data_IF_663393032004
#
_entry.id   IF_663393032004
#
_cell.length_a   1.000
_cell.length_b   1.000
_cell.length_c   1.000
_cell.angle_alpha   90.00
_cell.angle_beta   90.00
_cell.angle_gamma   90.00
#
_symmetry.space_group_name_H-M   'P 1'
#
loop_
_entity.id
_entity.type
_entity.pdbx_description
1 polymer ?
#
# COMPACT_ATOMS: atom_id res chain seq x y z
N UNK A 1 14.49 -61.13 -76.67
CA UNK A 1 14.62 -61.39 -75.93
C UNK A 1 14.97 -60.14 -74.51
N UNK A 2 14.31 -59.25 -74.17
CA UNK A 2 14.35 -58.38 -73.85
C UNK A 2 13.66 -57.78 -72.40
N UNK A 3 14.96 -58.00 -71.18
CA UNK A 3 13.52 -58.20 -69.81
C UNK A 3 14.12 -56.34 -69.38
N UNK A 4 13.21 -56.35 -69.49
CA UNK A 4 12.48 -54.92 -68.90
C UNK A 4 12.65 -54.58 -67.45
N UNK A 5 13.45 -53.79 -66.73
CA UNK A 5 13.82 -53.82 -65.54
C UNK A 5 12.91 -52.60 -64.73
N UNK A 6 11.48 -52.53 -63.85
CA UNK A 6 10.94 -51.89 -63.79
C UNK A 6 11.99 -50.43 -62.17
N UNK A 7 11.65 -49.83 -62.38
CA UNK A 7 11.95 -48.59 -60.77
C UNK A 7 11.37 -48.33 -60.13
N UNK A 8 11.56 -48.58 -58.94
CA UNK A 8 10.66 -48.13 -57.73
C UNK A 8 11.01 -46.67 -56.92
N UNK A 9 10.30 -45.81 -57.47
CA UNK A 9 10.33 -44.33 -57.16
C UNK A 9 9.88 -44.70 -55.25
N UNK A 10 10.77 -44.06 -54.90
CA UNK A 10 10.16 -44.21 -52.81
C UNK A 10 9.66 -42.63 -52.93
N UNK A 11 9.00 -42.28 -52.04
CA UNK A 11 7.98 -41.09 -52.00
C UNK A 11 8.88 -41.28 -50.41
N UNK A 12 9.84 -40.13 -50.19
CA UNK A 12 9.71 -39.53 -49.00
C UNK A 12 9.02 -38.48 -48.78
N UNK A 13 7.96 -38.68 -47.30
CA UNK A 13 7.15 -38.10 -46.98
C UNK A 13 7.76 -37.11 -45.96
N UNK A 14 8.53 -35.55 -46.17
CA UNK A 14 8.74 -34.91 -45.56
C UNK A 14 7.97 -34.10 -44.52
N UNK A 15 7.69 -34.58 -42.78
CA UNK A 15 6.83 -33.95 -41.97
C UNK A 15 7.71 -32.49 -41.54
N UNK A 16 6.86 -31.52 -42.02
CA UNK A 16 7.44 -30.10 -41.48
C UNK A 16 6.47 -30.44 -40.16
N UNK A 17 7.47 -30.26 -39.23
CA UNK A 17 6.49 -29.77 -37.59
C UNK A 17 6.81 -28.52 -38.17
N UNK A 18 5.60 -28.00 -38.01
CA UNK A 18 5.06 -26.37 -37.37
C UNK A 18 5.27 -26.05 -36.34
N UNK A 19 6.19 -25.21 -35.55
CA UNK A 19 6.24 -25.11 -34.42
C UNK A 19 4.59 -24.26 -34.17
N UNK A 20 3.89 -24.66 -33.20
CA UNK A 20 2.66 -23.90 -32.18
C UNK A 20 3.23 -22.36 -31.68
N UNK A 21 3.50 -21.58 -32.47
CA UNK A 21 3.63 -19.88 -31.62
C UNK A 21 2.52 -20.20 -30.11
N UNK A 22 2.97 -20.38 -29.02
CA UNK A 22 1.83 -20.27 -27.83
C UNK A 22 1.83 -18.83 -27.77
N UNK A 23 0.33 -18.56 -27.86
CA UNK A 23 0.15 -16.86 -27.86
C UNK A 23 0.74 -16.81 -26.37
N UNK A 24 1.65 -15.75 -26.49
CA UNK A 24 1.58 -14.65 -24.77
C UNK A 24 -0.01 -14.42 -24.61
N UNK A 25 -0.23 -14.68 -23.98
CA UNK A 25 -1.46 -14.26 -23.11
C UNK A 25 -1.25 -12.82 -22.58
N UNK A 26 -2.47 -11.58 -22.51
CA UNK A 26 -2.25 -10.95 -21.40
C UNK A 26 -1.20 -11.04 -20.28
N UNK A 27 -0.44 -10.44 -19.60
CA UNK A 27 0.21 -10.53 -18.70
C UNK A 27 -0.77 -10.70 -17.01
N UNK A 28 -0.80 -12.14 -16.71
CA UNK A 28 -1.64 -12.53 -15.99
C UNK A 28 -1.62 -11.65 -14.44
N UNK A 29 -2.73 -11.23 -13.80
CA UNK A 29 -3.09 -11.26 -12.58
C UNK A 29 -2.33 -12.12 -11.91
N UNK A 30 -1.22 -11.51 -11.23
CA UNK A 30 0.04 -12.64 -10.20
C UNK A 30 -1.08 -13.15 -9.89
N UNK A 31 -0.58 -15.12 -9.87
CA UNK A 31 -1.14 -16.31 -9.45
C UNK A 31 -1.65 -15.88 -7.66
N UNK A 32 -2.80 -16.18 -7.63
CA UNK A 32 -3.10 -16.29 -5.81
C UNK A 32 -1.85 -16.30 -4.96
N UNK A 33 -1.36 -15.14 -4.26
CA UNK A 33 -0.74 -15.41 -3.59
C UNK A 33 -1.58 -15.72 -2.31
N UNK A 34 -1.23 -16.95 -1.41
CA UNK A 34 -2.09 -17.54 -0.23
C UNK A 34 -1.74 -16.38 0.80
N UNK A 35 -0.74 -15.02 0.85
CA UNK A 35 -0.47 -14.19 1.30
C UNK A 35 -0.91 -12.65 0.66
N UNK A 36 -0.58 -12.08 2.50
CA UNK A 36 -0.38 -10.70 1.96
C UNK A 36 0.65 -9.70 3.10
N UNK A 37 2.02 -10.09 2.46
CA UNK A 37 2.90 -9.61 3.29
C UNK A 37 3.54 -8.62 3.86
N UNK A 38 2.73 -7.24 3.20
CA UNK A 38 3.04 -6.00 3.44
C UNK A 38 1.65 -4.62 3.02
N UNK A 39 2.00 -3.89 3.22
CA UNK A 39 0.50 -2.69 3.25
C UNK A 39 0.16 -2.87 1.34
N UNK A 40 -0.97 -3.25 1.75
CA UNK A 40 -1.94 -2.82 0.19
C UNK A 40 -1.27 -4.21 -0.49
N UNK A 41 -0.70 -5.34 -0.11
CA UNK A 41 -0.31 -6.72 -0.71
C UNK A 41 0.87 -6.84 -1.42
N UNK A 42 0.88 -7.92 -2.02
CA UNK A 42 2.27 -7.91 -2.96
C UNK A 42 2.23 -7.25 -3.98
N UNK A 43 1.39 -6.49 -4.65
CA UNK A 43 1.27 -5.28 -5.67
C UNK A 43 1.51 -4.14 -5.57
N UNK A 44 0.84 -3.79 -3.99
CA UNK A 44 0.69 -2.33 -3.73
C UNK A 44 -0.59 -2.01 -4.15
N UNK A 45 -1.44 -2.85 -5.12
CA UNK A 45 -2.26 -1.75 -6.31
C UNK A 45 -3.62 -2.44 -5.24
N UNK A 46 -3.68 -3.20 -3.99
CA UNK A 46 -4.97 -3.82 -3.81
C UNK A 46 -6.16 -4.03 -4.46
N UNK A 47 -5.45 -4.27 -5.67
CA UNK A 47 -6.72 -5.17 -7.02
C UNK A 47 -6.61 -6.54 -6.69
N UNK A 48 -7.03 -7.25 -6.43
CA UNK A 48 -7.15 -9.10 -6.45
C UNK A 48 -7.57 -9.56 -7.63
N UNK A 49 -7.28 -11.39 -8.50
CA UNK A 49 -8.05 -11.60 -9.12
C UNK A 49 -9.72 -11.82 -8.70
N UNK A 50 -10.19 -12.01 -9.28
CA UNK A 50 -12.07 -12.12 -9.31
C UNK A 50 -11.88 -13.63 -8.61
N UNK A 51 -12.52 -13.97 -7.73
CA UNK A 51 -12.98 -14.71 -7.17
C UNK A 51 -14.58 -15.10 -6.29
N UNK A 52 -15.11 -15.72 -6.26
CA UNK A 52 -16.55 -16.28 -6.16
C UNK A 52 -17.00 -15.99 -4.63
N UNK A 53 -15.95 -16.71 -4.19
CA UNK A 53 -15.57 -16.90 -3.17
C UNK A 53 -15.47 -15.76 -1.87
N UNK A 54 -14.50 -14.80 -2.75
CA UNK A 54 -15.01 -13.32 -2.16
C UNK A 54 -15.88 -12.85 -1.30
N UNK A 55 -16.01 -12.24 -0.43
CA UNK A 55 -17.38 -12.09 0.60
C UNK A 55 -17.65 -10.39 -0.12
N UNK A 56 -19.03 -10.16 -0.89
CA UNK A 56 -19.23 -8.98 -1.58
C UNK A 56 -20.10 -7.98 -0.08
N UNK A 57 -20.83 -8.77 0.31
CA UNK A 57 -21.91 -8.37 1.40
C UNK A 57 -21.90 -8.79 3.09
N UNK A 58 -21.66 -7.92 3.81
CA UNK A 58 -21.21 -8.35 5.25
C UNK A 58 -22.36 -7.24 6.09
N UNK A 59 -22.26 -7.30 7.30
CA UNK A 59 -22.51 -7.15 8.48
C UNK A 59 -21.45 -6.76 9.72
N UNK A 60 -22.00 -6.48 10.92
CA UNK A 60 -21.53 -7.12 12.34
C UNK A 60 -21.48 -8.56 12.63
N UNK A 61 -22.38 -9.43 12.32
CA UNK A 61 -23.11 -10.90 12.33
C UNK A 61 -22.70 -11.45 11.27
N UNK A 62 -23.17 -10.96 9.41
CA UNK A 62 -23.22 -11.12 8.60
C UNK A 62 -21.68 -11.39 7.92
N UNK A 63 -21.72 -12.76 7.54
CA UNK A 63 -20.29 -13.41 6.43
C UNK A 63 -18.97 -12.99 7.13
N UNK A 64 -19.13 -13.03 8.99
CA UNK A 64 -18.23 -12.60 9.91
C UNK A 64 -17.74 -14.30 10.23
N UNK A 65 -16.42 -14.92 9.86
CA UNK A 65 -16.22 -16.12 10.57
C UNK A 65 -15.11 -15.92 11.85
N UNK A 66 -14.66 -14.56 12.11
CA UNK A 66 -14.43 -14.74 13.83
C UNK A 66 -14.13 -12.97 13.65
N UNK A 67 -14.13 -12.69 15.12
CA UNK A 67 -13.91 -11.37 15.34
C UNK A 67 -13.20 -11.14 16.47
N UNK A 68 -11.49 -10.66 16.69
CA UNK A 68 -10.81 -10.65 17.88
C UNK A 68 -10.90 -9.17 18.09
N UNK A 69 -11.08 -8.72 19.72
CA UNK A 69 -10.56 -7.51 19.87
C UNK A 69 -8.97 -7.23 20.47
N UNK A 70 -8.78 -6.37 19.62
CA UNK A 70 -7.32 -5.53 19.76
C UNK A 70 -7.26 -4.35 20.41
N UNK A 71 -6.76 -3.96 21.99
CA UNK A 71 -6.86 -3.16 22.77
C UNK A 71 -5.59 -1.91 21.85
N UNK A 72 -6.16 -0.58 22.29
CA UNK A 72 -5.16 0.62 21.95
C UNK A 72 -6.06 1.26 20.60
N UNK A 73 -5.13 1.81 20.34
CA UNK A 73 -4.86 2.74 19.09
C UNK A 73 -3.66 1.53 17.68
N UNK A 74 -4.05 1.74 16.89
CA UNK A 74 -3.28 1.33 15.70
C UNK A 74 -3.92 1.15 14.42
N UNK A 75 -2.83 1.61 13.49
CA UNK A 75 -3.51 2.12 12.25
C UNK A 75 -3.04 0.82 11.04
N UNK A 76 -1.79 0.32 11.68
CA UNK A 76 -1.15 -0.71 10.81
C UNK A 76 -2.53 -1.52 9.88
N UNK A 77 -1.80 -2.06 8.57
CA UNK A 77 -3.15 -3.16 8.11
C UNK A 77 -2.29 -4.56 8.51
N UNK A 78 -3.59 -5.22 8.43
CA UNK A 78 -3.38 -6.74 8.63
C UNK A 78 -2.29 -7.55 7.67
N UNK A 79 -1.04 -7.98 8.01
CA UNK A 79 -0.37 -8.45 7.15
C UNK A 79 -0.45 -10.05 7.24
N UNK A 80 -0.63 -10.84 6.34
CA UNK A 80 -0.16 -12.31 6.30
C UNK A 80 0.42 -13.06 5.69
N UNK A 81 1.07 -14.17 6.66
CA UNK A 81 1.56 -15.31 5.89
C UNK A 81 1.28 -16.48 6.31
N UNK A 82 1.07 -17.40 5.43
CA UNK A 82 0.41 -18.77 5.62
C UNK A 82 -0.74 -18.47 6.90
N UNK A 83 -0.69 -19.18 8.27
CA UNK A 83 -1.79 -19.00 8.70
C UNK A 83 -1.66 -18.34 9.86
N UNK A 84 -1.02 -16.84 9.61
CA UNK A 84 -0.98 -15.52 10.74
C UNK A 84 -0.84 -14.45 10.33
N UNK A 85 -1.54 -13.78 10.98
CA UNK A 85 -1.90 -12.35 10.95
C UNK A 85 -1.19 -11.67 12.22
N UNK A 86 -0.33 -10.36 11.69
CA UNK A 86 0.54 -9.69 11.66
C UNK A 86 -0.29 -8.34 11.95
N UNK A 87 -0.09 -7.36 13.04
CA UNK A 87 -0.56 -6.34 13.30
C UNK A 87 0.26 -5.24 14.75
N UNK A 88 0.48 -4.21 14.53
CA UNK A 88 0.67 -3.26 15.46
C UNK A 88 -0.52 -2.48 16.23
N UNK A 89 -0.19 -2.18 18.13
CA UNK A 89 -1.01 -1.49 18.78
C UNK A 89 -0.47 -0.76 19.88
N UNK A 90 -1.08 0.25 20.57
CA UNK A 90 -0.20 0.98 21.18
C UNK A 90 -1.57 1.43 22.25
N UNK A 91 -1.34 0.75 23.47
CA UNK A 91 -2.14 1.07 24.72
C UNK A 91 -1.70 2.15 25.32
N UNK A 92 -2.55 2.89 25.97
CA UNK A 92 -2.51 4.14 26.82
C UNK A 92 -2.92 3.60 28.61
N UNK A 93 -1.78 4.07 29.31
CA UNK A 93 -2.11 3.77 30.72
C UNK A 93 -3.47 4.86 31.46
N UNK A 94 -4.45 4.96 30.86
CA UNK A 94 -5.16 6.35 31.50
C UNK A 94 -6.18 6.46 30.28
N UNK A 95 -7.01 7.64 30.05
CA UNK A 95 -8.07 8.02 29.38
C UNK A 95 -7.51 9.09 28.41
N UNK A 96 -7.28 9.09 27.10
CA UNK A 96 -6.76 10.13 26.20
C UNK A 96 -7.77 10.18 25.23
N UNK A 97 -7.75 11.36 24.28
CA UNK A 97 -8.72 11.91 23.25
C UNK A 97 -9.04 10.95 22.30
N UNK A 98 -10.02 10.52 21.79
CA UNK A 98 -9.99 9.08 20.87
C UNK A 98 -10.34 10.27 19.63
N UNK A 99 -9.88 9.47 18.42
CA UNK A 99 -9.98 9.97 16.92
C UNK A 99 -11.28 10.09 16.65
N UNK A 100 -11.67 10.78 15.84
CA UNK A 100 -13.16 11.14 15.22
C UNK A 100 -13.12 10.58 13.69
N UNK A 101 -14.03 10.61 12.73
CA UNK A 101 -14.37 10.71 11.65
C UNK A 101 -14.02 12.29 11.03
N UNK A 102 -13.23 12.45 9.93
CA UNK A 102 -13.52 14.02 9.24
C UNK A 102 -11.91 14.31 8.69
N UNK A 103 -11.99 15.97 8.43
CA UNK A 103 -10.76 16.32 8.06
C UNK A 103 -11.10 17.04 9.07
N UNK A 104 -9.93 17.21 10.33
CA UNK A 104 -9.55 18.08 10.82
C UNK A 104 -8.01 18.24 11.83
N UNK A 105 -7.81 19.79 12.40
CA UNK A 105 -6.46 19.52 12.25
C UNK A 105 -6.34 20.19 14.03
N UNK A 106 -5.31 19.37 14.69
CA UNK A 106 -5.43 19.33 16.38
C UNK A 106 -5.47 21.80 16.41
N UNK A 107 -6.00 22.13 17.52
CA UNK A 107 -5.26 23.64 17.78
C UNK A 107 -4.47 23.98 18.23
N UNK A 108 -3.55 24.51 17.55
CA UNK A 108 -1.89 24.32 18.29
C UNK A 108 -0.99 23.57 17.60
N UNK A 109 -0.22 23.34 18.32
CA UNK A 109 1.06 22.17 18.16
C UNK A 109 0.54 20.95 19.48
N UNK A 110 0.85 19.94 18.96
CA UNK A 110 -0.06 19.19 19.78
C UNK A 110 1.25 19.03 20.97
N UNK A 111 1.16 18.32 21.92
CA UNK A 111 2.06 17.84 23.12
C UNK A 111 2.48 16.58 22.81
N UNK A 112 3.35 15.74 22.93
CA UNK A 112 3.51 14.16 24.00
C UNK A 112 2.15 14.14 25.11
N UNK A 113 1.47 13.01 24.79
CA UNK A 113 0.75 12.97 25.72
C UNK A 113 1.35 12.44 27.35
N UNK A 114 1.17 12.92 28.33
CA UNK A 114 1.64 12.59 29.79
C UNK A 114 1.36 11.28 30.48
N UNK A 115 1.19 9.99 29.74
CA UNK A 115 0.72 9.05 29.71
C UNK A 115 1.81 7.61 29.42
N UNK A 116 1.88 6.73 30.09
CA UNK A 116 2.50 5.74 30.09
C UNK A 116 1.68 4.78 29.23
N UNK A 117 2.81 4.76 27.85
CA UNK A 117 2.14 3.80 26.37
C UNK A 117 2.81 2.14 26.13
N UNK A 118 2.28 1.36 25.80
CA UNK A 118 3.13 0.39 25.67
C UNK A 118 2.82 -0.38 24.29
N UNK A 119 3.71 -0.56 23.30
CA UNK A 119 4.19 -0.76 21.80
C UNK A 119 3.68 -2.61 21.75
N UNK A 120 2.73 -2.56 21.04
CA UNK A 120 2.64 -4.26 20.96
C UNK A 120 2.68 -4.54 20.03
N UNK A 121 3.67 -5.71 19.40
CA UNK A 121 2.67 -6.30 18.23
C UNK A 121 2.42 -7.48 18.39
N UNK A 122 1.19 -8.34 17.20
CA UNK A 122 0.16 -9.31 17.77
C UNK A 122 0.17 -9.90 16.39
N UNK A 123 0.29 -11.48 16.76
CA UNK A 123 0.25 -12.33 15.75
C UNK A 123 -0.97 -13.21 16.51
N UNK A 124 -2.18 -13.53 15.33
CA UNK A 124 -3.27 -14.05 15.67
C UNK A 124 -3.19 -15.36 14.43
N UNK A 125 -3.94 -16.14 14.73
CA UNK A 125 -4.19 -17.64 13.83
C UNK A 125 -5.55 -16.81 12.91
N UNK A 126 -5.03 -17.41 11.41
CA UNK A 126 -5.71 -16.57 10.05
C UNK A 126 -7.28 -17.27 10.64
N UNK A 127 -7.35 -18.73 10.95
CA UNK A 127 -8.44 -19.19 11.02
C UNK A 127 -9.84 -18.91 11.83
N UNK A 128 -9.03 -18.98 12.96
CA UNK A 128 -9.68 -19.20 14.63
C UNK A 128 -10.08 -17.28 15.16
N UNK A 129 -8.47 -16.31 14.48
CA UNK A 129 -8.76 -15.35 15.00
C UNK A 129 -8.11 -14.98 16.56
N UNK A 130 -7.86 -16.49 16.64
CA UNK A 130 -6.97 -16.67 18.31
C UNK A 130 -5.84 -15.62 18.40
N UNK A 131 -5.24 -14.63 19.60
CA UNK A 131 -3.73 -14.58 19.82
C UNK A 131 -3.08 -15.61 19.81
N UNK A 132 -2.27 -16.05 18.71
CA UNK A 132 -0.64 -16.76 19.05
C UNK A 132 0.07 -16.04 20.17
N UNK A 133 0.60 -15.10 19.51
CA UNK A 133 1.41 -14.54 20.44
C UNK A 133 1.35 -12.24 20.26
N UNK A 134 1.49 -12.30 21.63
CA UNK A 134 1.44 -11.00 21.68
C UNK A 134 2.99 -10.68 22.64
N UNK A 135 3.79 -9.43 22.03
CA UNK A 135 4.83 -8.37 22.45
C UNK A 135 5.15 -7.69 22.43
N UNK A 136 5.50 -6.79 24.06
CA UNK A 136 5.67 -5.86 24.20
C UNK A 136 6.91 -5.39 23.90
N UNK A 137 7.10 -4.30 23.05
CA UNK A 137 8.61 -3.84 22.85
C UNK A 137 9.44 -2.15 23.54
N UNK A 138 8.65 -2.03 23.98
CA UNK A 138 8.99 -0.93 24.51
C UNK A 138 7.57 -0.36 25.56
N UNK A 139 7.95 -0.11 26.87
CA UNK A 139 6.74 0.80 27.46
C UNK A 139 7.39 2.08 28.03
N UNK A 140 6.91 3.00 28.02
CA UNK A 140 7.42 4.52 28.52
C UNK A 140 6.40 5.51 28.21
N UNK A 141 6.51 6.76 28.29
CA UNK A 141 6.09 7.82 27.48
C UNK A 141 6.70 8.46 25.79
N UNK A 142 5.50 8.62 25.37
CA UNK A 142 5.79 8.79 23.81
C UNK A 142 6.94 10.31 23.63
N UNK A 143 7.78 10.14 23.21
CA UNK A 143 9.32 11.07 23.05
C UNK A 143 8.50 12.48 22.42
N UNK A 144 7.49 12.18 21.28
CA UNK A 144 7.04 13.24 20.31
C UNK A 144 5.51 13.11 20.25
N UNK A 145 4.73 14.48 20.27
CA UNK A 145 3.49 14.33 19.57
C UNK A 145 3.15 13.52 17.82
N UNK A 146 1.73 13.25 18.08
CA UNK A 146 0.91 12.87 16.47
C UNK A 146 0.09 13.52 16.77
N UNK A 147 -0.37 13.42 15.26
CA UNK A 147 -1.51 14.07 14.73
C UNK A 147 -3.03 13.52 15.92
N UNK A 148 -3.98 13.69 15.86
CA UNK A 148 -4.73 12.86 16.64
C UNK A 148 -5.30 12.50 16.05
N UNK A 149 -5.44 11.83 14.78
CA UNK A 149 -5.74 10.77 13.65
C UNK A 149 -4.89 9.80 13.34
N UNK A 150 -3.24 10.07 13.72
CA UNK A 150 -2.45 9.05 13.74
C UNK A 150 -2.05 8.38 15.17
N UNK A 151 -1.07 7.48 14.91
CA UNK A 151 -1.06 6.41 16.01
C UNK A 151 0.16 6.39 16.07
N UNK A 152 1.10 6.14 17.16
CA UNK A 152 1.85 5.52 17.77
C UNK A 152 2.59 4.21 17.17
N UNK A 153 1.46 3.35 15.71
CA UNK A 153 1.30 1.92 15.27
C UNK A 153 1.00 2.48 14.10
N UNK A 154 0.96 3.55 13.28
CA UNK A 154 0.56 3.50 11.97
C UNK A 154 1.17 2.88 10.73
N UNK A 155 2.35 2.34 11.01
CA UNK A 155 3.09 1.52 9.62
C UNK A 155 2.51 0.58 10.64
N UNK A 156 2.75 -0.60 8.89
CA UNK A 156 2.42 -1.72 8.57
C UNK A 156 3.24 -2.27 8.88
N UNK A 157 3.37 -3.91 9.16
CA UNK A 157 4.42 -4.13 9.17
C UNK A 157 4.72 -5.11 7.84
N UNK A 158 6.32 -5.79 7.70
CA UNK A 158 6.20 -6.85 6.74
C UNK A 158 6.51 -7.74 6.76
N UNK A 159 6.31 -8.61 6.14
CA UNK A 159 7.10 -10.41 6.31
C UNK A 159 6.98 -11.06 5.14
N UNK A 160 8.29 -11.88 5.11
CA UNK A 160 9.05 -13.11 4.52
C UNK A 160 8.48 -14.24 4.66
N UNK A 161 7.54 -14.69 5.30
CA UNK A 161 7.48 -16.25 6.26
C UNK A 161 8.25 -16.34 6.98
N UNK A 162 9.56 -16.01 7.11
CA UNK A 162 10.76 -16.17 8.23
C UNK A 162 10.34 -15.41 9.67
N UNK A 163 10.52 -14.11 8.85
CA UNK A 163 10.02 -12.94 10.02
C UNK A 163 9.22 -12.00 9.98
N UNK A 164 8.76 -11.69 10.88
CA UNK A 164 7.86 -10.08 10.98
C UNK A 164 8.88 -8.75 11.06
N UNK A 165 8.85 -8.40 10.17
CA UNK A 165 9.67 -6.90 11.00
C UNK A 165 8.54 -5.37 11.02
N UNK A 166 8.89 -4.80 11.89
CA UNK A 166 7.96 -3.97 12.58
C UNK A 166 8.47 -2.87 12.35
N UNK A 167 7.63 -1.76 12.90
CA UNK A 167 8.33 -0.66 12.35
C UNK A 167 7.99 0.45 13.49
N UNK A 168 8.21 0.91 14.49
CA UNK A 168 7.58 2.16 15.20
C UNK A 168 8.04 3.32 14.96
N UNK A 169 7.79 4.46 14.63
CA UNK A 169 7.94 5.95 13.99
C UNK A 169 8.98 6.27 15.09
N UNK A 170 8.74 6.10 15.96
CA UNK A 170 9.62 7.01 17.21
C UNK A 170 10.78 6.10 18.16
N UNK A 171 10.33 4.42 17.97
CA UNK A 171 11.75 4.01 18.65
C UNK A 171 12.29 2.98 17.50
N UNK A 172 12.24 3.03 16.81
CA UNK A 172 12.80 1.93 15.08
C UNK A 172 12.21 0.67 14.61
N UNK A 173 12.96 0.03 14.62
CA UNK A 173 12.58 -1.22 13.89
C UNK A 173 13.19 -2.50 15.01
N UNK A 174 11.90 -3.61 14.98
CA UNK A 174 11.95 -4.78 15.59
C UNK A 174 11.49 -5.82 14.79
N UNK A 175 12.50 -6.93 14.45
CA UNK A 175 12.11 -8.04 14.07
C UNK A 175 11.64 -9.19 14.57
N UNK A 176 10.99 -10.16 14.75
CA UNK A 176 10.60 -11.07 15.71
C UNK A 176 10.90 -12.44 14.12
N UNK A 177 10.88 -13.77 15.10
CA UNK A 177 10.32 -15.03 14.10
C UNK A 177 9.24 -14.87 13.95
N UNK A 178 8.79 -15.98 13.63
CA UNK A 178 7.34 -16.34 13.25
C UNK A 178 6.26 -16.92 14.16
N UNK A 179 7.32 -17.39 15.62
CA UNK A 179 7.45 -17.90 16.93
C UNK A 179 7.02 -16.33 17.63
N UNK A 180 7.53 -15.49 17.59
CA UNK A 180 7.20 -13.95 18.31
C UNK A 180 8.56 -14.18 19.36
N UNK A 181 9.59 -14.55 18.38
CA UNK A 181 10.95 -14.79 19.53
C UNK A 181 11.80 -13.38 18.52
N UNK A 182 12.33 -12.22 19.40
CA UNK A 182 12.67 -10.84 19.08
C UNK A 182 14.05 -11.68 18.66
N UNK A 183 14.31 -11.14 16.97
CA UNK A 183 15.74 -11.29 16.53
C UNK A 183 16.63 -10.61 16.55
N UNK A 184 16.23 -9.42 16.57
CA UNK A 184 17.00 -8.28 15.99
C UNK A 184 16.10 -6.84 16.24
N UNK A 185 17.01 -5.90 16.54
CA UNK A 185 16.20 -4.23 16.88
C UNK A 185 17.22 -3.00 16.12
N UNK A 186 16.82 -2.29 15.83
CA UNK A 186 17.40 -0.96 15.80
C UNK A 186 16.61 0.16 16.30
N UNK A 187 17.22 0.37 16.75
CA UNK A 187 16.86 2.10 17.55
C UNK A 187 17.32 3.04 16.47
N UNK A 188 16.00 4.00 15.64
CA UNK A 188 16.24 4.89 14.62
C UNK A 188 16.27 6.21 15.98
N UNK A 189 16.76 6.90 15.62
CA UNK A 189 16.59 8.50 16.79
C UNK A 189 15.53 8.97 15.95
N UNK A 190 14.41 9.58 16.91
CA UNK A 190 13.54 10.17 16.59
C UNK A 190 14.09 11.84 15.73
N UNK A 191 13.22 12.16 15.17
CA UNK A 191 13.39 13.24 14.72
C UNK A 191 11.68 14.15 14.95
N UNK A 192 11.82 15.16 14.51
CA UNK A 192 10.60 16.65 14.39
C UNK A 192 10.17 15.89 12.82
N UNK A 193 8.95 15.67 13.06
CA UNK A 193 7.65 15.53 12.00
C UNK A 193 7.14 17.18 11.84
N UNK A 194 6.31 17.04 10.30
CA UNK A 194 5.70 18.42 10.43
C UNK A 194 4.53 18.62 11.17
N UNK A 195 4.75 19.50 12.02
CA UNK A 195 3.88 20.09 13.24
C UNK A 195 3.35 18.45 13.69
N UNK A 196 4.78 17.83 14.24
CA UNK A 196 4.73 17.28 14.79
C UNK A 196 3.30 15.74 15.00
N UNK A 197 3.53 15.50 13.66
CA UNK A 197 2.04 14.68 13.70
C UNK A 197 2.46 12.91 13.76
N UNK A 198 4.08 12.96 13.55
CA UNK A 198 4.08 11.21 13.86
C UNK A 198 4.65 10.60 12.25
N UNK A 199 5.25 9.64 12.48
CA UNK A 199 5.54 8.85 11.16
C UNK A 199 4.27 7.73 10.70
N UNK A 200 4.44 7.40 9.60
CA UNK A 200 3.49 6.34 8.68
C UNK A 200 3.77 5.35 7.79
N UNK A 201 5.33 5.82 7.20
CA UNK A 201 6.14 5.08 6.38
C UNK A 201 6.23 3.32 6.62
N UNK A 202 5.50 2.87 6.23
CA UNK A 202 6.42 1.45 6.22
C UNK A 202 7.53 0.78 5.91
N UNK A 203 8.14 -0.23 6.55
CA UNK A 203 9.46 -1.06 5.67
C UNK A 203 8.90 -1.91 4.69
N UNK A 204 9.76 -1.67 3.59
CA UNK A 204 9.52 -3.11 2.55
C UNK A 204 10.70 -3.86 2.17
N UNK A 205 10.14 -5.04 2.11
CA UNK A 205 11.47 -6.04 1.82
C UNK A 205 11.32 -6.40 0.26
N UNK A 206 12.48 -6.52 -0.33
CA UNK A 206 13.33 -6.98 -1.36
C UNK A 206 14.68 -7.29 -0.72
N UNK A 207 14.43 -9.27 -1.32
CA UNK A 207 15.48 -9.92 -1.27
C UNK A 207 15.85 -10.32 -0.09
N UNK A 208 17.24 -9.62 0.27
CA UNK A 208 17.88 -9.61 1.63
C UNK A 208 17.84 -8.32 2.22
N UNK A 209 17.05 -7.20 1.73
CA UNK A 209 16.96 -6.33 2.23
C UNK A 209 15.94 -5.72 2.56
N UNK A 210 16.00 -5.18 3.71
CA UNK A 210 14.90 -4.59 4.46
C UNK A 210 14.87 -2.73 4.05
N UNK A 211 14.13 -2.04 3.79
CA UNK A 211 14.00 -0.72 2.89
C UNK A 211 13.09 0.15 3.53
N UNK A 212 13.78 0.92 3.61
CA UNK A 212 13.20 1.95 4.82
C UNK A 212 13.29 3.64 4.29
N UNK A 213 11.80 4.50 4.50
CA UNK A 213 12.32 5.84 4.21
C UNK A 213 12.04 6.28 5.35
N UNK A 214 12.84 7.37 5.87
CA UNK A 214 12.67 8.82 7.01
C UNK A 214 12.77 9.87 6.47
N UNK A 215 11.80 10.60 6.03
CA UNK A 215 11.32 12.06 5.70
C UNK A 215 11.06 12.75 6.85
N UNK A 216 11.54 13.37 7.42
CA UNK A 216 11.38 14.63 8.45
C UNK A 216 11.74 16.19 7.79
N UNK A 217 11.87 16.50 9.39
CA UNK A 217 12.07 18.18 9.35
C UNK A 217 13.43 18.73 9.20
N UNK A 218 14.38 17.51 9.63
CA UNK A 218 15.40 17.43 10.18
C UNK A 218 16.71 17.07 9.27
N UNK A 219 16.27 15.80 9.34
CA UNK A 219 17.38 15.11 8.36
C UNK A 219 16.74 13.92 7.82
N UNK A 220 16.34 13.70 6.36
CA UNK A 220 15.89 12.86 5.56
C UNK A 220 16.60 12.13 4.70
N UNK A 221 16.44 10.61 5.18
CA UNK A 221 17.08 9.77 4.14
C UNK A 221 16.67 8.55 4.05
N UNK A 222 16.59 7.50 2.62
CA UNK A 222 16.86 6.31 2.57
C UNK A 222 17.94 5.21 2.61
N UNK A 223 17.30 4.27 3.44
CA UNK A 223 18.46 3.46 3.53
C UNK A 223 17.78 1.75 3.59
N UNK A 224 18.70 0.88 3.01
CA UNK A 224 18.14 -0.56 2.96
C UNK A 224 19.85 -1.10 4.29
N UNK A 225 18.58 -2.31 4.77
CA UNK A 225 19.38 -3.03 6.10
C UNK A 225 19.54 -4.34 5.31
N UNK A 226 20.22 -5.05 6.38
CA UNK A 226 20.18 -6.57 6.00
C UNK A 226 19.36 -6.97 6.70
N UNK A 227 18.13 -7.58 6.50
CA UNK A 227 16.82 -8.47 6.71
C UNK A 227 17.17 -9.18 7.92
N UNK A 228 18.24 -9.98 7.81
CA UNK A 228 19.07 -10.84 8.73
C UNK A 228 19.14 -10.40 10.40
N UNK A 229 19.92 -9.50 9.96
CA UNK A 229 20.74 -8.94 10.89
C UNK A 229 20.70 -7.05 10.87
N UNK A 230 19.79 -6.45 10.89
CA UNK A 230 19.72 -5.25 10.58
C UNK A 230 20.37 -4.25 10.39
N UNK A 231 21.73 -4.76 9.94
CA UNK A 231 22.71 -4.02 9.97
C UNK A 231 22.55 -2.99 8.60
N UNK A 232 23.15 -1.98 8.75
CA UNK A 232 22.33 -0.79 7.55
C UNK A 232 24.12 -1.81 6.40
N UNK A 233 23.33 -1.48 5.25
CA UNK A 233 24.07 -1.77 3.58
C UNK A 233 24.09 -0.85 3.48
N UNK A 234 23.59 0.21 2.91
CA UNK A 234 23.85 1.80 2.86
C UNK A 234 22.56 2.80 2.97
N UNK A 235 22.89 3.85 2.95
CA UNK A 235 21.88 5.38 3.28
C UNK A 235 22.15 6.18 2.20
N UNK A 236 21.50 6.97 1.77
CA UNK A 236 21.51 8.44 1.17
C UNK A 236 20.34 9.36 1.61
N UNK A 237 21.20 10.10 2.05
CA UNK A 237 20.59 11.37 2.25
C UNK A 237 19.66 12.12 1.16
N UNK A 238 18.44 12.93 1.53
CA UNK A 238 17.69 13.57 0.67
C UNK A 238 17.09 14.80 1.34
N UNK A 239 16.87 15.36 0.73
CA UNK A 239 16.39 16.89 0.75
C UNK A 239 15.15 17.37 0.94
N UNK A 240 14.36 16.33 1.79
CA UNK A 240 13.01 16.49 2.14
C UNK A 240 12.56 16.69 2.98
N UNK A 241 11.33 16.95 3.17
CA UNK A 241 10.46 17.20 4.16
C UNK A 241 9.47 16.33 4.57
N UNK A 242 9.03 16.14 6.02
CA UNK A 242 8.34 15.33 6.09
C UNK A 242 7.16 14.66 5.22
N UNK A 243 7.32 13.53 4.61
CA UNK A 243 6.36 12.97 3.52
C UNK A 243 6.01 10.84 4.66
N UNK A 244 4.92 10.75 3.96
CA UNK A 244 4.24 9.69 4.76
C UNK A 244 4.21 8.45 3.68
N UNK A 245 4.54 8.77 2.80
CA UNK A 245 4.39 7.70 1.92
C UNK A 245 5.26 6.03 1.79
N UNK A 246 5.14 5.31 1.94
CA UNK A 246 5.72 3.87 1.82
C UNK A 246 5.93 3.63 0.51
N UNK A 247 7.69 3.60 0.59
CA UNK A 247 8.25 3.12 -1.01
C UNK A 247 7.84 1.69 -1.43
N UNK A 248 8.16 2.17 -2.68
CA UNK A 248 7.92 0.73 -3.50
C UNK A 248 8.95 -0.01 -4.63
N UNK A 249 8.81 -0.96 -4.41
CA UNK A 249 9.51 -2.07 -5.57
C UNK A 249 9.30 -2.05 -6.63
N UNK A 250 9.63 -1.41 -7.67
CA UNK A 250 8.98 -1.19 -9.19
C UNK A 250 9.68 -2.06 -9.93
N UNK A 251 9.59 -3.47 -10.09
CA UNK A 251 9.81 -4.40 -11.20
C UNK A 251 9.68 -4.19 -12.56
N UNK A 252 10.42 -3.94 -13.27
CA UNK A 252 10.03 -4.18 -14.66
C UNK A 252 11.16 -4.67 -15.47
N UNK A 253 10.79 -5.12 -16.73
CA UNK A 253 12.09 -5.79 -18.51
C UNK A 253 13.58 -4.95 -17.81
N UNK A 254 13.82 -3.96 -17.71
CA UNK A 254 14.67 -3.14 -17.68
C UNK A 254 15.65 -3.42 -16.55
N UNK A 255 14.87 -3.09 -15.12
CA UNK A 255 15.63 -3.38 -13.90
C UNK A 255 14.60 -3.00 -12.84
N UNK A 256 15.17 -3.20 -11.41
CA UNK A 256 14.57 -3.14 -10.53
C UNK A 256 14.66 -1.48 -9.75
N UNK A 257 13.81 -1.30 -9.23
CA UNK A 257 13.64 0.25 -8.99
C UNK A 257 12.80 0.62 -7.50
N UNK A 258 13.76 1.47 -6.37
CA UNK A 258 12.93 2.12 -5.46
C UNK A 258 12.62 3.25 -5.50
N UNK A 259 10.50 3.34 -5.96
CA UNK A 259 10.20 4.63 -6.25
C UNK A 259 9.68 5.12 -4.47
N UNK A 260 9.75 6.31 -4.69
CA UNK A 260 9.62 7.34 -3.35
C UNK A 260 9.32 8.24 -3.92
N UNK A 261 7.58 8.77 -3.24
CA UNK A 261 6.53 10.07 -2.82
C UNK A 261 6.67 10.64 -2.20
N UNK A 262 7.81 12.07 -2.29
CA UNK A 262 7.68 12.81 -1.09
C UNK A 262 7.15 14.07 -1.22
N UNK A 263 7.15 15.21 -0.87
CA UNK A 263 6.73 16.82 -0.90
C UNK A 263 7.71 17.49 -2.06
N UNK A 264 8.92 17.22 -1.88
CA UNK A 264 9.48 18.15 -2.89
C UNK A 264 9.90 17.38 -4.48
N UNK A 265 9.73 15.90 -3.79
CA UNK A 265 10.44 15.91 -5.41
C UNK A 265 10.06 13.86 -5.52
N UNK A 266 9.68 13.66 -6.55
CA UNK A 266 9.55 11.97 -6.79
C UNK A 266 10.88 11.75 -7.22
N UNK A 267 11.21 10.34 -6.56
CA UNK A 267 12.52 9.86 -6.68
C UNK A 267 12.64 8.45 -7.15
N UNK A 268 13.27 7.69 -7.45
CA UNK A 268 13.68 6.61 -7.97
C UNK A 268 15.23 5.87 -7.69
N UNK A 269 15.24 5.09 -6.92
CA UNK A 269 17.19 4.48 -6.87
C UNK A 269 16.86 3.08 -7.24
N UNK A 270 18.48 2.69 -7.69
CA UNK A 270 18.52 1.48 -7.76
C UNK A 270 18.49 0.89 -6.20
N UNK A 271 18.92 -0.58 -6.12
CA UNK A 271 19.13 -1.32 -5.06
C UNK A 271 20.47 -1.03 -4.32
N UNK A 272 21.60 -0.19 -4.44
CA UNK A 272 22.40 0.23 -4.22
C UNK A 272 22.19 1.65 -3.41
N UNK A 273 21.38 1.84 -3.54
CA UNK A 273 20.91 3.53 -3.15
C UNK A 273 21.42 4.76 -3.86
N UNK A 274 21.75 3.90 -5.18
CA UNK A 274 22.29 5.29 -5.96
C UNK A 274 20.77 6.08 -7.19
N UNK A 275 20.55 7.38 -6.58
CA UNK A 275 19.56 7.60 -7.87
C UNK A 275 19.69 7.62 -9.08
N UNK A 276 18.30 7.47 -9.50
CA UNK A 276 18.06 6.81 -10.98
C UNK A 276 17.48 8.17 -11.81
N UNK A 277 16.66 8.42 -11.19
CA UNK A 277 15.59 9.42 -11.84
C UNK A 277 15.12 10.43 -10.94
N UNK A 278 15.01 11.43 -11.23
CA UNK A 278 13.93 12.31 -10.26
C UNK A 278 13.09 13.19 -11.24
N UNK A 279 11.96 13.87 -10.29
CA UNK A 279 11.18 14.67 -11.14
C UNK A 279 10.84 15.62 -9.82
N UNK A 280 10.77 17.22 -10.25
CA UNK A 280 9.63 18.27 -9.73
C UNK A 280 8.27 17.99 -9.57
N UNK A 281 7.48 17.07 -9.15
CA UNK A 281 5.95 16.62 -9.51
C UNK A 281 4.93 17.55 -8.83
N UNK A 282 5.63 18.47 -8.52
CA UNK A 282 4.50 19.72 -7.57
C UNK A 282 3.45 18.60 -6.88
N UNK A 283 4.72 18.43 -5.54
CA UNK A 283 3.35 17.66 -5.22
C UNK A 283 2.97 18.34 -3.87
N UNK A 284 1.56 17.74 -3.53
CA UNK A 284 0.90 18.35 -2.32
C UNK A 284 1.85 18.69 -1.17
N UNK A 285 1.45 19.62 -0.17
CA UNK A 285 2.23 19.31 1.02
C UNK A 285 2.33 18.17 2.12
N UNK A 286 1.48 17.93 1.90
CA UNK A 286 1.36 16.33 2.66
C UNK A 286 1.25 14.97 1.47
N UNK A 287 2.61 14.12 1.34
CA UNK A 287 2.80 13.11 0.35
C UNK A 287 2.71 11.80 0.94
N UNK A 288 1.18 11.18 1.45
CA UNK A 288 1.06 10.14 1.89
C UNK A 288 0.27 8.92 0.99
N UNK A 289 0.15 9.28 0.11
CA UNK A 289 -0.03 7.82 -0.82
C UNK A 289 1.02 7.20 -1.74
N UNK A 290 0.77 5.85 -1.42
CA UNK A 290 2.02 4.70 -1.78
C UNK A 290 1.67 4.70 -3.25
N UNK A 291 3.32 4.63 -4.23
CA UNK A 291 3.69 4.25 -5.58
C UNK A 291 3.14 2.70 -5.74
N UNK A 292 2.60 2.39 -6.67
CA UNK A 292 2.22 1.11 -6.89
C UNK A 292 2.51 0.91 -8.84
N UNK A 293 2.33 -0.29 -9.50
CA UNK A 293 2.75 -0.44 -10.56
C UNK A 293 1.24 -1.39 -11.17
N UNK A 294 1.13 -1.03 -12.50
CA UNK A 294 -0.05 -1.84 -13.23
C UNK A 294 0.32 -1.04 -14.70
N UNK A 295 0.31 -1.98 -15.96
CA UNK A 295 0.54 -2.12 -17.07
C UNK A 295 1.56 -1.32 -17.37
N UNK A 296 2.88 -1.51 -17.08
CA UNK A 296 3.98 -1.87 -16.83
C UNK A 296 4.18 -0.08 -16.58
N UNK A 297 3.45 0.96 -16.08
CA UNK A 297 3.71 1.85 -15.87
C UNK A 297 3.98 1.76 -13.73
N UNK A 298 4.43 2.86 -13.28
CA UNK A 298 3.90 3.11 -12.30
C UNK A 298 3.78 4.54 -12.00
N UNK A 299 2.30 4.48 -10.98
CA UNK A 299 1.66 5.30 -10.70
C UNK A 299 2.12 5.95 -9.25
N UNK A 300 2.36 7.62 -9.41
CA UNK A 300 2.68 8.64 -7.99
C UNK A 300 1.38 9.51 -7.98
N UNK A 301 1.36 10.20 -7.03
CA UNK A 301 0.14 10.84 -6.50
C UNK A 301 0.48 11.27 -5.48
N UNK A 302 0.03 12.68 -5.10
CA UNK A 302 -0.03 13.07 -3.94
C UNK A 302 -1.34 14.33 -3.94
N UNK A 303 -2.25 14.64 -2.74
CA UNK A 303 -2.96 15.97 -2.84
C UNK A 303 -3.58 15.87 -1.29
N UNK A 304 -3.58 17.37 -1.19
CA UNK A 304 -4.63 17.66 0.03
C UNK A 304 -5.62 18.50 -0.20
N UNK A 305 -6.66 18.59 -0.08
CA UNK A 305 -7.71 19.45 -0.44
C UNK A 305 -8.09 20.83 -1.02
N UNK A 306 -7.01 21.08 0.02
CA UNK A 306 -7.06 22.75 -0.13
C UNK A 306 -5.49 23.20 -1.17
N UNK A 307 -5.04 22.14 -1.73
CA UNK A 307 -3.97 22.69 -2.25
C UNK A 307 -4.02 22.92 -3.89
N UNK A 308 -3.49 23.92 -4.52
CA UNK A 308 -4.16 23.87 -6.04
C UNK A 308 -3.64 22.95 -7.05
N UNK A 309 -2.17 21.91 -6.38
CA UNK A 309 -1.76 21.27 -7.15
C UNK A 309 -2.10 19.38 -6.59
N UNK A 310 -3.19 18.82 -7.11
CA UNK A 310 -2.99 17.06 -6.37
C UNK A 310 -2.98 16.73 -7.55
N UNK A 311 -0.95 17.09 -7.75
CA UNK A 311 -0.92 15.62 -9.09
C UNK A 311 -1.40 13.80 -9.35
N UNK A 312 -1.47 13.27 -10.21
CA UNK A 312 -1.04 11.96 -10.53
C UNK A 312 -0.49 11.60 -11.55
N UNK A 313 0.86 10.95 -11.20
CA UNK A 313 1.57 10.47 -13.05
C UNK A 313 1.29 9.39 -13.11
N UNK A 314 1.92 8.86 -14.10
CA UNK A 314 2.04 7.03 -14.49
C UNK A 314 3.19 7.54 -15.31
N UNK A 315 4.16 6.92 -15.01
CA UNK A 315 5.75 7.25 -15.44
C UNK A 315 6.15 5.83 -16.00
N UNK A 316 7.03 5.94 -17.29
CA UNK A 316 7.62 4.59 -18.28
C UNK A 316 8.48 4.48 -17.73
N UNK A 317 9.05 2.85 -17.44
CA UNK A 317 10.33 2.27 -17.39
C UNK A 317 11.24 2.64 -18.00
N UNK A 318 12.49 2.81 -17.64
CA UNK A 318 13.42 3.21 -17.66
C UNK A 318 14.09 4.70 -17.82
N UNK A 319 13.17 5.41 -16.93
CA UNK A 319 13.17 6.86 -16.97
C UNK A 319 15.25 6.76 -16.07
N UNK A 320 15.54 8.23 -16.82
CA UNK A 320 16.86 8.27 -16.14
C UNK A 320 17.01 9.85 -15.99
N UNK A 321 17.84 10.51 -15.26
CA UNK A 321 17.98 11.53 -14.90
C UNK A 321 16.62 12.64 -14.58
N UNK A 322 16.76 14.21 -14.64
CA UNK A 322 15.79 14.60 -14.13
C UNK A 322 14.44 14.32 -15.08
N UNK A 323 13.31 14.19 -14.89
CA UNK A 323 12.24 14.14 -15.69
C UNK A 323 11.31 15.30 -15.48
N UNK A 324 11.23 16.23 -15.13
CA UNK A 324 10.29 16.76 -14.71
C UNK A 324 9.59 17.56 -15.80
N UNK A 325 8.16 17.39 -16.03
CA UNK A 325 7.87 18.16 -17.12
C UNK A 325 8.22 19.28 -17.04
N UNK A 326 8.13 20.19 -18.02
CA UNK A 326 7.79 21.87 -18.41
C UNK A 326 6.32 22.23 -18.22
N UNK A 327 6.25 23.57 -18.09
CA UNK A 327 4.85 24.04 -17.27
C UNK A 327 3.96 23.67 -18.42
N UNK A 328 3.88 23.58 -19.28
CA UNK A 328 2.59 22.96 -20.20
C UNK A 328 2.44 21.83 -20.91
N UNK A 329 3.58 21.05 -20.11
CA UNK A 329 3.72 19.48 -20.55
C UNK A 329 2.63 18.49 -19.58
N UNK A 330 1.81 17.79 -20.19
CA UNK A 330 1.01 16.64 -19.60
C UNK A 330 1.98 15.45 -19.69
N UNK A 331 2.75 15.64 -20.49
CA UNK A 331 3.77 13.80 -21.04
C UNK A 331 5.07 14.68 -21.31
N UNK A 332 5.83 13.54 -21.24
CA UNK A 332 7.29 13.40 -21.88
C UNK A 332 7.29 12.11 -22.40
N UNK A 333 8.99 11.79 -22.67
CA UNK A 333 9.28 10.80 -23.04
C UNK A 333 9.35 9.47 -21.83
N UNK A 334 9.09 9.74 -20.60
CA UNK A 334 9.10 9.27 -19.47
C UNK A 334 8.01 9.27 -18.59
N UNK A 335 7.03 10.65 -18.74
CA UNK A 335 6.04 10.56 -18.06
C UNK A 335 4.63 10.07 -19.02
N UNK A 336 4.13 9.31 -18.97
CA UNK A 336 2.73 8.73 -19.82
C UNK A 336 2.11 9.72 -19.83
N UNK A 337 1.58 10.36 -18.70
CA UNK A 337 0.38 11.27 -18.63
C UNK A 337 0.40 11.94 -17.10
N UNK A 338 0.11 12.94 -17.07
CA UNK A 338 -0.27 14.23 -15.89
C UNK A 338 -1.52 14.46 -15.38
N UNK A 339 -2.34 14.02 -14.81
CA UNK A 339 -3.57 14.67 -14.27
C UNK A 339 -3.29 15.80 -13.11
N UNK A 340 -4.08 17.01 -12.81
CA UNK A 340 -3.12 18.24 -11.86
C UNK A 340 -3.89 18.23 -11.00
N UNK A 341 -5.52 17.28 -10.88
CA UNK A 341 -6.29 17.61 -9.60
C UNK A 341 -6.83 15.87 -9.25
N UNK A 342 -6.18 15.09 -9.82
CA UNK A 342 -6.11 13.24 -9.37
C UNK A 342 -6.01 13.06 -8.07
N UNK A 343 -4.81 13.55 -7.48
CA UNK A 343 -4.08 13.22 -6.67
C UNK A 343 -4.92 12.91 -5.47
N UNK A 344 -4.65 11.85 -4.49
CA UNK A 344 -5.48 11.60 -3.33
C UNK A 344 -4.83 12.09 -2.19
N UNK A 345 -5.21 12.50 -1.18
CA UNK A 345 -4.47 12.83 0.68
C UNK A 345 -4.26 11.78 1.07
N UNK A 346 -4.88 10.96 2.05
CA UNK A 346 -4.89 9.61 2.66
C UNK A 346 -4.73 8.63 2.05
N UNK A 347 -5.20 8.36 0.82
CA UNK A 347 -5.50 7.06 0.20
C UNK A 347 -4.79 6.77 -0.74
N UNK A 348 -4.19 5.88 -0.95
CA UNK A 348 -3.75 5.24 -2.45
C UNK A 348 -4.82 4.72 -2.94
N UNK A 349 -4.49 5.47 -4.53
CA UNK A 349 -5.05 5.05 -5.68
C UNK A 349 -5.24 3.53 -5.92
N UNK A 350 -5.87 2.82 -6.79
CA UNK A 350 -5.59 1.48 -7.45
C UNK A 350 -5.53 1.45 -8.99
N UNK A 351 -5.73 0.55 -9.32
CA UNK A 351 -5.90 0.19 -11.14
C UNK A 351 -6.40 -0.92 -11.18
N UNK A 352 -7.70 -1.25 -11.13
CA UNK A 352 -8.61 -2.59 -11.64
C UNK A 352 -9.26 -2.50 -13.24
N UNK A 353 -8.82 -3.25 -14.10
CA UNK A 353 -8.99 -3.50 -15.43
C UNK A 353 -8.28 -2.85 -15.76
N UNK A 354 -8.64 -1.73 -17.00
CA UNK A 354 -8.11 -0.37 -17.53
C UNK A 354 -8.19 0.45 -16.95
N UNK A 355 -8.42 0.99 -15.46
CA UNK A 355 -9.02 2.01 -15.04
C UNK A 355 -8.33 2.56 -13.61
N UNK A 356 -7.97 3.62 -13.55
CA UNK A 356 -7.10 4.15 -12.51
C UNK A 356 -8.32 4.93 -11.67
N UNK A 357 -8.33 4.15 -10.58
CA UNK A 357 -9.59 5.00 -9.38
C UNK A 357 -8.74 5.64 -8.59
N UNK A 358 -9.60 7.13 -8.18
CA UNK A 358 -9.21 7.87 -7.74
C UNK A 358 -9.77 8.49 -6.33
N UNK A 359 -10.35 7.83 -5.03
CA UNK A 359 -10.56 8.06 -4.24
C UNK A 359 -10.01 9.04 -3.05
N UNK A 360 -10.67 10.15 -3.33
CA UNK A 360 -10.20 11.89 -2.54
C UNK A 360 -11.09 11.57 -1.65
N UNK A 361 -10.63 12.41 -0.81
CA UNK A 361 -10.73 13.27 1.08
C UNK A 361 -12.55 13.19 0.82
N UNK A 362 -13.07 13.22 1.46
CA UNK A 362 -14.60 13.61 1.77
C UNK A 362 -15.64 13.06 1.21
N UNK A 363 -15.43 11.63 0.56
CA UNK A 363 -16.38 10.40 -0.77
C UNK A 363 -16.28 11.37 -2.11
N UNK A 364 -15.05 11.61 -2.42
CA UNK A 364 -15.18 11.91 -3.99
C UNK A 364 -14.19 10.65 -4.58
N UNK A 365 -15.18 10.48 -5.73
CA UNK A 365 -14.41 9.49 -6.33
C UNK A 365 -14.69 9.26 -8.01
N UNK A 366 -13.29 9.62 -8.50
CA UNK A 366 -12.92 9.51 -9.81
C UNK A 366 -12.59 9.00 -10.56
N UNK A 367 -12.52 8.78 -11.67
CA UNK A 367 -12.30 7.61 -12.81
C UNK A 367 -11.47 7.38 -13.94
N UNK A 368 -9.88 7.52 -14.30
CA UNK A 368 -9.33 7.44 -15.67
C UNK A 368 -9.08 6.55 -16.06
N UNK A 369 -8.46 6.26 -17.59
CA UNK A 369 -7.85 5.74 -18.16
C UNK A 369 -6.39 5.52 -17.76
N UNK A 370 -6.18 3.77 -17.26
CA UNK A 370 -5.24 4.14 -16.91
C UNK A 370 -3.62 3.89 -17.27
N UNK A 371 -3.73 4.05 -18.79
CA UNK A 371 -2.40 3.98 -19.60
C UNK A 371 -2.41 5.73 -20.35
N UNK A 372 -3.59 6.21 -20.52
CA UNK A 372 -3.62 7.71 -21.33
C UNK A 372 -3.89 8.86 -19.93
N UNK A 373 -4.31 8.39 -18.67
CA UNK A 373 -5.24 9.34 -18.09
C UNK A 373 -6.35 10.11 -18.43
N UNK A 374 -6.94 9.55 -19.43
CA UNK A 374 -7.79 10.39 -19.96
C UNK A 374 -9.14 10.05 -18.95
N UNK A 375 -10.16 11.29 -19.00
CA UNK A 375 -11.13 11.24 -17.45
C UNK A 375 -12.04 9.77 -18.41
N UNK A 376 -12.56 8.65 -17.64
CA UNK A 376 -13.55 7.68 -17.96
C UNK A 376 -14.92 8.50 -17.30
N UNK A 377 -15.02 8.67 -16.03
CA UNK A 377 -15.94 9.68 -15.61
C UNK A 377 -15.24 10.59 -15.22
N UNK A 378 -16.23 12.02 -14.34
CA UNK A 378 -15.37 12.78 -13.65
C UNK A 378 -15.90 12.90 -12.33
N UNK A 379 -15.75 14.02 -11.15
CA UNK A 379 -16.40 13.57 -9.69
C UNK A 379 -17.58 13.32 -9.35
N UNK A 380 -17.18 12.16 -8.59
CA UNK A 380 -19.11 11.67 -8.39
C UNK A 380 -18.93 11.74 -6.77
N UNK A 381 -19.70 12.06 -6.04
CA UNK A 381 -19.93 11.62 -4.42
C UNK A 381 -20.57 10.46 -4.17
N UNK A 382 -19.20 10.04 -3.56
CA UNK A 382 -20.19 8.29 -2.48
C UNK A 382 -21.17 8.29 -1.51
N UNK A 383 -20.84 9.35 -1.11
CA UNK A 383 -21.96 9.61 0.55
C UNK A 383 -21.17 11.41 1.33
N UNK A 384 -22.34 11.93 1.30
CA UNK A 384 -22.32 13.52 2.01
C UNK A 384 -22.06 13.05 3.31
N UNK A 385 -20.86 13.91 4.07
CA UNK A 385 -19.99 13.34 5.29
C UNK A 385 -19.44 12.58 5.62
N UNK A 386 -19.09 10.82 4.74
CA UNK A 386 -18.19 10.05 4.64
C UNK A 386 -16.62 10.46 4.27
N UNK A 387 -16.08 10.69 5.29
CA UNK A 387 -14.32 10.60 5.25
C UNK A 387 -13.88 9.07 5.02
N UNK A 388 -12.37 9.31 4.15
CA UNK A 388 -12.02 7.99 3.97
C UNK A 388 -10.28 8.90 4.24
N UNK A 389 -9.63 7.21 4.77
CA UNK A 389 -8.88 7.10 4.92
C UNK A 389 -7.86 5.89 4.46
N UNK A 390 -8.83 4.44 4.86
CA UNK A 390 -8.25 3.93 4.38
C UNK A 390 -8.48 3.88 2.48
N UNK A 391 -6.93 3.11 1.89
CA UNK A 391 -6.84 2.60 0.86
C UNK A 391 -8.28 2.00 0.01
N UNK A 392 -8.46 2.18 -1.32
CA UNK A 392 -9.74 0.98 -1.60
C UNK A 392 -8.88 0.22 -2.16
N UNK A 393 -10.18 -1.30 -2.26
CA UNK A 393 -9.74 -2.97 -3.05
C UNK A 393 -10.82 -3.31 -4.08
N UNK A 394 -10.26 -4.12 -4.73
CA UNK A 394 -10.95 -4.36 -5.74
C UNK A 394 -11.07 -5.82 -6.45
N UNK A 395 -12.21 -6.39 -6.36
CA UNK A 395 -12.39 -8.00 -6.97
C UNK A 395 -13.86 -8.15 -7.78
N UNK A 396 -13.74 -8.79 -8.18
CA UNK A 396 -15.20 -9.37 -8.50
C UNK A 396 -16.01 -8.28 -9.88
N UNK A 397 -15.57 -7.33 -10.04
CA UNK A 397 -16.10 -5.95 -11.02
C UNK A 397 -16.56 -5.07 -9.78
N UNK A 398 -16.11 -5.35 -8.82
CA UNK A 398 -16.18 -4.01 -7.85
C UNK A 398 -15.22 -3.31 -7.30
N UNK A 399 -15.23 -1.83 -6.82
CA UNK A 399 -14.05 -1.41 -6.04
C UNK A 399 -14.74 -1.50 -4.48
N UNK A 400 -14.49 -1.61 -3.52
CA UNK A 400 -14.82 -1.48 -2.18
C UNK A 400 -14.44 -0.09 -1.64
N UNK A 401 -15.00 0.49 -0.86
CA UNK A 401 -14.12 1.87 -0.14
C UNK A 401 -14.87 2.39 1.20
N UNK A 402 -13.97 1.61 2.52
CA UNK A 402 -14.01 1.87 3.55
C UNK A 402 -14.21 3.46 4.31
N UNK A 403 -14.91 3.75 4.41
CA UNK A 403 -14.78 5.05 5.64
C UNK A 403 -14.44 5.00 6.83
N UNK A 404 -14.17 5.91 7.41
CA UNK A 404 -13.91 6.29 8.67
C UNK A 404 -14.80 5.94 9.70
N UNK A 405 -15.96 6.09 9.62
CA UNK A 405 -17.35 5.81 9.94
C UNK A 405 -17.81 3.91 10.11
N UNK A 406 -17.04 3.34 9.55
CA UNK A 406 -17.09 2.22 9.27
C UNK A 406 -17.66 1.55 8.27
N UNK A 407 -18.36 2.12 7.30
CA UNK A 407 -19.18 1.94 6.17
C UNK A 407 -17.98 1.74 5.13
N UNK A 408 -18.67 0.21 4.48
CA UNK A 408 -17.74 0.29 2.99
C UNK A 408 -18.74 0.04 2.27
N UNK A 409 -18.75 1.39 1.33
CA UNK A 409 -19.38 1.25 -0.34
C UNK A 409 -18.71 0.42 -1.40
N UNK A 410 -19.51 -0.45 -1.77
CA UNK A 410 -19.44 -1.00 -2.67
C UNK A 410 -20.04 -0.72 -3.92
N UNK A 411 -18.84 -0.26 -5.04
CA UNK A 411 -18.99 0.51 -6.21
C UNK A 411 -18.64 -0.33 -7.75
N UNK A 412 -19.35 0.07 -8.50
CA UNK A 412 -19.60 -0.92 -9.92
C UNK A 412 -18.40 -0.43 -10.31
N UNK A 413 -17.34 -1.50 -10.92
CA UNK A 413 -15.90 -1.14 -11.71
C UNK A 413 -16.56 -1.40 -12.94
N UNK A 414 -16.07 -0.11 -13.70
CA UNK A 414 -16.44 -0.19 -15.19
C UNK A 414 -16.59 1.56 -15.62
N UNK A 415 -16.85 1.86 -16.39
CA UNK A 415 -17.05 3.20 -17.05
C UNK A 415 -18.24 4.18 -16.34
N UNK A 416 -19.00 3.42 -15.77
CA UNK A 416 -20.27 4.41 -15.11
C UNK A 416 -20.35 4.17 -13.43
N UNK A 417 -20.10 5.01 -12.93
CA UNK A 417 -20.07 5.35 -11.52
C UNK A 417 -21.48 4.84 -10.77
N UNK A 418 -21.91 3.64 -9.73
CA UNK A 418 -22.49 3.42 -9.54
C UNK A 418 -22.67 2.84 -7.59
N UNK A 419 -22.85 2.97 -7.05
CA UNK A 419 -23.10 2.56 -5.35
C UNK A 419 -24.33 1.72 -5.71
N UNK A 420 -23.76 0.19 -5.93
CA UNK A 420 -24.67 -1.21 -5.62
C UNK A 420 -24.83 -1.18 -4.18
N UNK A 421 -24.02 -0.91 -2.96
CA UNK A 421 -24.34 -1.53 -1.77
C UNK A 421 -23.56 -0.58 -0.66
N UNK A 422 -23.97 -0.78 0.28
CA UNK A 422 -22.95 -0.51 2.03
C UNK A 422 -22.94 -1.76 2.95
N UNK A 423 -22.01 -1.94 3.35
CA UNK A 423 -21.66 -2.81 4.11
C UNK A 423 -20.99 -1.83 5.68
N UNK A 424 -21.57 -2.33 6.92
CA UNK A 424 -21.21 -1.64 7.55
C UNK A 424 -20.75 -2.48 9.31
N UNK A 425 -19.45 -2.05 9.17
CA UNK A 425 -19.30 -2.76 10.95
C UNK A 425 -19.48 -2.00 11.97
N UNK A 426 -19.88 -0.42 12.02
CA UNK A 426 -20.25 0.07 13.07
C UNK A 426 -19.27 0.99 13.93
N UNK A 427 -17.79 0.60 13.83
CA UNK A 427 -16.70 0.84 14.34
C UNK A 427 -15.53 1.46 13.47
N UNK A 428 -15.06 2.82 13.95
CA UNK A 428 -14.36 3.58 13.51
C UNK A 428 -13.02 2.75 12.31
N UNK A 429 -12.95 3.06 11.09
CA UNK A 429 -11.70 1.98 10.81
C UNK A 429 -10.77 3.16 9.83
N UNK A 430 -9.61 3.37 9.94
CA UNK A 430 -8.50 3.81 8.74
C UNK A 430 -7.52 2.92 8.51
N UNK A 431 -7.16 1.74 8.66
CA UNK A 431 -6.18 0.71 8.18
C UNK A 431 -6.96 0.30 6.74
N UNK A 432 -5.95 0.17 6.00
CA UNK A 432 -6.33 -0.75 4.39
C UNK A 432 -6.25 -2.12 5.24
N UNK A 433 -7.43 -2.94 4.44
CA UNK A 433 -8.04 -4.32 4.63
C UNK A 433 -6.94 -5.14 3.97
N UNK A 434 -6.98 -6.55 4.44
CA UNK A 434 -6.00 -7.40 3.68
C UNK A 434 -7.13 -8.41 3.33
N UNK A 435 -7.05 -8.82 1.50
CA UNK A 435 -7.21 -10.24 0.85
C UNK A 435 -6.48 -11.55 0.89
N UNK A 436 -6.83 -12.56 1.49
CA UNK A 436 -6.31 -13.47 1.37
C UNK A 436 -7.05 -14.81 1.12
N UNK A 437 -6.94 -15.64 0.13
CA UNK A 437 -7.76 -16.65 0.06
C UNK A 437 -9.00 -15.83 -0.78
N UNK A 438 -10.20 -16.66 0.82
CA UNK A 438 -11.52 -16.29 0.53
C UNK A 438 -12.22 -15.46 1.25
N UNK A 439 -10.86 -14.59 2.40
CA UNK A 439 -10.97 -14.30 2.98
C UNK A 439 -10.32 -12.29 2.84
N UNK A 440 -11.56 -11.45 4.05
CA UNK A 440 -11.36 -10.28 3.75
C UNK A 440 -11.36 -9.77 5.12
N UNK A 441 -9.83 -9.34 5.86
CA UNK A 441 -9.85 -8.93 6.78
C UNK A 441 -9.24 -7.55 7.28
N UNK A 442 -10.78 -6.57 7.68
CA UNK A 442 -10.96 -5.11 7.73
C UNK A 442 -10.35 -5.31 9.62
N UNK A 443 -9.92 -4.36 10.00
CA UNK A 443 -8.94 -3.36 11.21
C UNK A 443 -10.04 -2.52 11.54
N UNK A 444 -10.83 -2.35 12.54
CA UNK A 444 -11.08 -1.07 13.10
C UNK A 444 -10.78 -0.79 14.09
N UNK A 445 -10.37 0.43 15.09
CA UNK A 445 -10.31 0.90 15.82
C UNK A 445 -9.98 0.02 16.79
N UNK A 446 -10.91 -0.96 16.95
CA UNK A 446 -10.90 -1.65 18.83
C UNK A 446 -10.31 -3.38 18.05
N UNK A 447 -11.16 -3.48 17.09
CA UNK A 447 -11.19 -5.34 16.51
C UNK A 447 -10.37 -5.60 15.02
N UNK A 448 -10.06 -6.57 15.09
CA UNK A 448 -9.98 -7.21 13.85
C UNK A 448 -11.11 -7.87 12.99
N UNK A 449 -11.85 -8.05 11.80
CA UNK A 449 -12.74 -8.96 11.45
C UNK A 449 -12.23 -9.57 10.36
N UNK A 450 -12.45 -11.09 10.75
CA UNK A 450 -12.39 -12.00 9.49
C UNK A 450 -13.73 -12.31 8.97
N UNK A 451 -13.78 -11.92 7.30
CA UNK A 451 -15.35 -11.89 7.08
C UNK A 451 -14.97 -12.82 5.74
N UNK A 452 -15.75 -14.13 5.74
CA UNK A 452 -15.61 -15.13 4.35
C UNK A 452 -17.13 -15.34 4.16
N UNK A 453 -17.46 -15.64 3.41
CA UNK A 453 -19.08 -16.11 2.97
C UNK A 453 -19.23 -17.56 3.71
#
# INVERSE_FOLDING_TARGET
MSMTRAARVGFVAVLMLVPALAGIGPAGLAAESDNWPHFRGPTMNAAVADNPDLPETWSQTENVEWVTDVPGLGWSSPVVWGNRVFLTTVTAMGEFEQPKPGLYAPQGRPEPPPLEHDWLVYCLDLETGDVLWRRSVNSGRPSFARHMKNTYASETPTTDGERVYVRFGELGLYTFDMDGNQVWSLEIPDRQTRSDWGSASSPVLHDDKLIIVYDNEEESWIAALDKRTGREIWRTARDEVSSWATPYIWQHEQRTEIVTSAVNRIRSYDLDGHLLWEMDGRMSWASIATPFSSHGLVYVNSGYFRDEHRPAYAIRPGASGDITLADDEVSNDYVAWYQPKAGNYNTSPLVYGDIYYSLLDRGFFEAYDARTGEPVYGRQRIKVGASFTSSPWAYNGKIFVLSEQGDTYVIRAGREFEVLGVNSLDDMAMASPAIVGDRLLIRTRTKVYSIKK
#
